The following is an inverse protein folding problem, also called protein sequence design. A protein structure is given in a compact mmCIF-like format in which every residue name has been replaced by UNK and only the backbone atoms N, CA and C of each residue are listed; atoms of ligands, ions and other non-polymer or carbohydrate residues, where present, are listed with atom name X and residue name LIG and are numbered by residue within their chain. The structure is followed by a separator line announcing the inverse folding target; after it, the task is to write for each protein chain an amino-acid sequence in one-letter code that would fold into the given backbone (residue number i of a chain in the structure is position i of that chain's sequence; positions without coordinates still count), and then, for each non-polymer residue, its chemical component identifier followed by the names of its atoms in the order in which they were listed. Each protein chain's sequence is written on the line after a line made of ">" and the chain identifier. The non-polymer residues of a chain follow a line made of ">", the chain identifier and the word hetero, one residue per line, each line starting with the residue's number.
data_IF_511300110100
#
_entry.id   IF_511300110100
#
_cell.length_a   1.000
_cell.length_b   1.000
_cell.length_c   1.000
_cell.angle_alpha   90.00
_cell.angle_beta   90.00
_cell.angle_gamma   90.00
#
_symmetry.space_group_name_H-M   'P 1'
#
loop_
_entity.id
_entity.type
_entity.pdbx_description
1 polymer ?
#
# COMPACT_ATOMS: atom_id res chain seq x y z
N UNK A 1 -7.65 -10.47 -5.38
CA UNK A 1 -6.47 -11.16 -3.98
C UNK A 1 -6.26 -9.65 -3.46
N UNK A 2 -5.60 -9.20 -3.35
CA UNK A 2 -4.14 -8.30 -3.28
C UNK A 2 -4.98 -7.53 -2.47
N UNK A 3 -6.08 -6.97 -2.41
CA UNK A 3 -6.40 -5.72 -1.48
C UNK A 3 -7.21 -6.49 -0.13
N UNK A 4 -7.34 -7.62 -0.36
CA UNK A 4 -8.14 -8.37 0.65
C UNK A 4 -6.66 -8.99 1.90
N UNK A 5 -5.36 -9.66 0.62
CA UNK A 5 -4.26 -9.55 1.49
C UNK A 5 -3.68 -8.81 2.67
N UNK A 6 -3.75 -7.24 1.87
CA UNK A 6 -3.11 -6.06 2.89
C UNK A 6 -4.56 -5.40 3.35
N UNK A 7 -5.11 -5.74 3.71
CA UNK A 7 -6.60 -5.16 4.49
C UNK A 7 -6.80 -4.04 3.63
N UNK A 8 -6.61 -3.54 2.32
CA UNK A 8 -6.80 -2.06 2.03
C UNK A 8 -8.28 -1.70 1.68
N UNK A 9 -8.52 -0.51 2.02
CA UNK A 9 -9.29 0.57 1.41
C UNK A 9 -9.87 -0.31 -0.64
N UNK A 10 -10.98 -0.48 -0.68
CA UNK A 10 -11.30 -0.79 -1.79
C UNK A 10 -11.33 -0.21 -3.18
N UNK A 11 -10.72 1.58 -2.73
CA UNK A 11 -10.58 2.44 -3.89
C UNK A 11 -9.52 2.58 -4.03
N UNK A 12 -8.54 1.55 -3.33
CA UNK A 12 -6.71 1.64 -4.19
C UNK A 12 -6.66 0.94 -5.18
N UNK A 13 -5.99 1.47 -5.61
CA UNK A 13 -5.62 0.77 -7.21
C UNK A 13 -4.90 -0.42 -7.70
N UNK A 14 -5.39 -1.04 -7.83
CA UNK A 14 -4.55 -2.60 -8.34
C UNK A 14 -3.23 -2.95 -8.46
N UNK A 15 -2.76 -1.75 -9.16
CA UNK A 15 -1.28 -1.35 -9.02
C UNK A 15 -1.12 -1.06 -7.71
N UNK A 16 -1.18 -0.46 -6.78
CA UNK A 16 -0.83 -0.30 -5.44
C UNK A 16 -1.14 -1.62 -4.46
N UNK A 17 -2.28 -1.75 -4.56
CA UNK A 17 -2.15 -3.13 -3.82
C UNK A 17 -1.39 -4.52 -4.15
N UNK A 18 -1.19 -4.74 -5.70
CA UNK A 18 -0.35 -5.56 -6.07
C UNK A 18 1.30 -5.24 -5.45
N UNK A 19 1.29 -4.34 -5.40
CA UNK A 19 2.94 -3.99 -4.75
C UNK A 19 3.18 -4.35 -3.65
N UNK A 20 1.98 -3.18 -2.83
CA UNK A 20 2.36 -3.70 -1.80
C UNK A 20 1.95 -5.10 -1.05
N UNK A 21 1.21 -5.81 -1.37
CA UNK A 21 1.08 -7.64 -1.32
C UNK A 21 2.28 -8.10 -1.67
N UNK A 22 2.94 -7.79 -2.57
CA UNK A 22 4.57 -8.56 -3.08
C UNK A 22 3.42 -9.53 -3.94
N UNK A 23 2.78 -9.49 -4.57
CA UNK A 23 1.86 -10.52 -5.55
C UNK A 23 1.89 -10.12 -7.03
N UNK A 24 2.44 -9.92 -7.71
CA UNK A 24 2.76 -9.64 -9.63
C UNK A 24 1.20 -9.55 -9.40
N UNK A 25 1.05 -8.50 -11.13
CA UNK A 25 -0.25 -8.41 -11.48
C UNK A 25 -0.65 -10.18 -12.31
N UNK A 26 -1.58 -10.62 -12.32
CA UNK A 26 -1.95 -12.08 -12.75
C UNK A 26 -1.40 -12.13 -14.32
N UNK A 27 -1.31 -10.98 -14.89
CA UNK A 27 -0.87 -11.62 -16.79
C UNK A 27 0.76 -12.00 -16.25
N UNK A 28 1.66 -11.09 -15.51
CA UNK A 28 2.64 -11.56 -15.21
C UNK A 28 3.19 -12.98 -14.71
N UNK A 29 1.76 -12.71 -13.50
CA UNK A 29 1.86 -14.76 -13.35
C UNK A 29 1.75 -15.91 -14.06
N UNK A 30 0.79 -15.43 -15.08
CA UNK A 30 -0.10 -16.39 -15.93
C UNK A 30 1.57 -16.39 -17.22
N UNK A 31 2.56 -15.48 -17.69
CA UNK A 31 3.89 -15.52 -18.33
C UNK A 31 4.98 -16.45 -17.38
N UNK A 32 4.53 -16.04 -16.28
CA UNK A 32 5.78 -17.55 -15.79
C UNK A 32 5.31 -18.97 -16.03
N UNK A 33 3.53 -19.25 -15.83
CA UNK A 33 3.25 -20.45 -16.05
C UNK A 33 3.25 -20.71 -17.40
N UNK A 34 3.24 -20.42 -18.17
CA UNK A 34 3.16 -20.35 -20.01
C UNK A 34 4.65 -20.63 -20.21
N UNK A 35 5.75 -19.87 -19.41
CA UNK A 35 7.65 -20.38 -19.93
C UNK A 35 7.49 -21.88 -19.34
N UNK A 36 7.45 -22.04 -18.21
CA UNK A 36 7.62 -22.85 -17.64
C UNK A 36 6.69 -24.20 -18.40
N UNK A 37 5.26 -23.94 -18.64
CA UNK A 37 4.66 -25.43 -19.45
C UNK A 37 5.60 -25.04 -21.00
N UNK A 38 5.92 -24.37 -21.52
CA UNK A 38 6.58 -24.66 -23.11
C UNK A 38 7.71 -25.16 -22.75
N UNK A 39 8.55 -24.90 -21.70
CA UNK A 39 9.97 -25.62 -21.52
C UNK A 39 9.57 -27.24 -21.14
N UNK A 40 8.77 -27.52 -20.16
CA UNK A 40 8.46 -28.91 -19.64
C UNK A 40 7.76 -29.62 -21.16
N UNK A 41 6.95 -29.34 -21.79
CA UNK A 41 6.51 -29.70 -22.69
C UNK A 41 7.66 -30.09 -24.25
N UNK A 42 8.24 -28.85 -24.15
CA UNK A 42 9.53 -29.64 -25.46
C UNK A 42 10.55 -30.13 -24.76
N UNK A 43 10.99 -30.29 -23.19
CA UNK A 43 11.42 -31.67 -22.48
C UNK A 43 11.44 -32.80 -22.82
N UNK A 44 9.71 -33.03 -22.30
CA UNK A 44 9.27 -34.15 -22.85
C UNK A 44 8.68 -34.74 -24.15
N UNK A 45 8.84 -33.45 -24.95
CA UNK A 45 9.09 -34.07 -26.72
C UNK A 45 10.12 -34.64 -26.93
N UNK A 46 11.28 -34.12 -26.51
CA UNK A 46 12.34 -34.60 -26.80
C UNK A 46 12.44 -35.69 -25.99
N UNK A 47 12.02 -36.38 -25.61
CA UNK A 47 11.98 -37.61 -24.52
C UNK A 47 12.80 -37.36 -23.16
N UNK A 48 13.06 -36.55 -23.05
CA UNK A 48 13.69 -36.16 -21.53
C UNK A 48 12.63 -35.34 -20.29
N UNK A 49 11.65 -36.20 -19.75
CA UNK A 49 10.77 -35.48 -19.02
C UNK A 49 12.00 -34.55 -17.65
N UNK A 50 11.36 -33.74 -17.68
CA UNK A 50 12.38 -32.93 -16.27
C UNK A 50 11.42 -33.54 -15.28
N UNK A 51 12.58 -33.19 -14.12
CA UNK A 51 12.93 -33.81 -12.57
C UNK A 51 11.91 -32.59 -12.01
N UNK A 52 11.30 -32.60 -11.00
CA UNK A 52 10.52 -31.56 -10.14
C UNK A 52 11.45 -30.68 -10.17
N UNK A 53 12.62 -30.67 -9.75
CA UNK A 53 13.64 -29.71 -9.18
C UNK A 53 14.03 -28.98 -10.14
N UNK A 54 14.04 -29.42 -11.29
CA UNK A 54 14.55 -28.82 -12.80
C UNK A 54 13.36 -27.70 -13.04
N UNK A 55 12.01 -28.17 -12.97
CA UNK A 55 10.92 -27.13 -12.94
C UNK A 55 10.48 -26.53 -12.01
N UNK A 56 11.08 -26.44 -10.73
CA UNK A 56 11.08 -25.67 -9.68
C UNK A 56 12.31 -24.56 -9.58
N UNK A 57 12.83 -24.65 -10.54
CA UNK A 57 14.51 -23.81 -10.84
C UNK A 57 13.89 -23.28 -12.34
N UNK A 58 13.43 -23.54 -13.28
CA UNK A 58 12.41 -22.93 -14.37
C UNK A 58 11.59 -21.66 -13.77
N UNK A 59 11.33 -22.37 -12.87
CA UNK A 59 10.18 -21.40 -12.48
C UNK A 59 10.30 -20.06 -11.30
N UNK A 60 11.67 -20.13 -10.55
CA UNK A 60 11.96 -19.08 -10.00
C UNK A 60 12.84 -18.70 -10.76
N UNK A 61 13.75 -19.23 -11.94
CA UNK A 61 13.87 -17.92 -13.05
C UNK A 61 12.87 -17.28 -13.80
N UNK A 62 11.98 -18.04 -14.09
CA UNK A 62 10.97 -17.35 -15.10
C UNK A 62 10.36 -16.15 -13.55
N UNK A 63 10.16 -16.22 -12.55
CA UNK A 63 9.45 -15.89 -11.34
C UNK A 63 10.42 -14.59 -11.09
N UNK A 64 12.09 -14.74 -11.23
CA UNK A 64 12.70 -13.64 -10.80
C UNK A 64 12.98 -12.78 -12.43
N UNK A 65 12.79 -13.26 -13.65
CA UNK A 65 12.79 -11.97 -14.76
C UNK A 65 11.34 -11.40 -14.40
N UNK A 66 9.82 -12.12 -14.12
CA UNK A 66 8.96 -11.35 -14.17
C UNK A 66 9.18 -10.16 -13.16
N UNK A 67 10.08 -10.32 -12.18
CA UNK A 67 9.68 -9.19 -10.89
C UNK A 67 10.45 -8.16 -11.32
N UNK A 68 11.52 -8.35 -12.01
CA UNK A 68 12.78 -7.16 -12.86
C UNK A 68 11.90 -6.65 -13.85
N UNK A 69 11.06 -7.06 -14.60
CA UNK A 69 10.42 -6.60 -15.84
C UNK A 69 9.05 -6.09 -14.43
N UNK A 70 8.31 -6.25 -13.50
CA UNK A 70 7.30 -5.57 -13.36
C UNK A 70 7.89 -4.33 -12.33
N UNK A 71 9.06 -4.43 -11.91
CA UNK A 71 9.61 -3.20 -11.48
C UNK A 71 9.81 -2.07 -12.93
N UNK A 72 10.29 -2.66 -13.52
CA UNK A 72 10.29 -1.17 -15.21
C UNK A 72 8.98 -0.96 -15.46
N UNK A 73 7.95 -1.56 -15.40
CA UNK A 73 6.88 -1.10 -15.63
C UNK A 73 5.82 -0.24 -14.40
N UNK A 74 6.41 -0.83 -13.68
CA UNK A 74 6.37 0.28 -12.54
C UNK A 74 7.01 1.70 -12.17
N UNK A 75 7.48 2.09 -13.47
CA UNK A 75 8.05 3.46 -13.15
C UNK A 75 7.19 4.38 -14.14
N UNK A 76 6.09 4.13 -14.64
CA UNK A 76 5.10 5.14 -15.41
C UNK A 76 3.81 4.22 -14.71
N UNK A 77 3.08 4.24 -13.68
CA UNK A 77 2.03 3.59 -12.95
C UNK A 77 0.66 4.54 -13.31
N UNK A 78 -0.25 3.65 -14.14
CA UNK A 78 -1.55 4.43 -14.05
C UNK A 78 -2.18 4.75 -13.37
N UNK A 79 -1.69 4.28 -12.00
CA UNK A 79 -2.91 4.33 -10.76
C UNK A 79 -2.28 4.29 -9.30
N UNK A 80 -2.28 5.09 -8.21
CA UNK A 80 -1.64 4.88 -6.93
C UNK A 80 -0.04 5.14 -6.93
N UNK A 81 0.29 6.03 -7.63
CA UNK A 81 1.48 6.73 -8.14
C UNK A 81 2.29 7.05 -6.91
N UNK A 82 2.02 7.17 -5.11
CA UNK A 82 2.53 7.30 -4.27
C UNK A 82 3.29 6.45 -3.78
N UNK A 83 2.37 5.20 -3.98
CA UNK A 83 2.74 3.85 -3.08
C UNK A 83 3.69 3.24 -4.48
N UNK A 84 3.41 2.88 -5.56
CA UNK A 84 3.88 2.30 -6.55
C UNK A 84 5.27 2.98 -6.98
N UNK A 85 5.70 4.28 -7.09
CA UNK A 85 6.47 5.06 -7.44
C UNK A 85 7.44 4.84 -5.68
N UNK A 86 7.36 4.44 -4.78
CA UNK A 86 8.12 4.69 -3.46
C UNK A 86 8.34 2.74 -3.26
N UNK A 87 7.87 2.06 -3.79
CA UNK A 87 8.09 0.55 -3.66
C UNK A 87 8.85 0.42 -4.96
N UNK A 88 8.90 1.02 -6.27
CA UNK A 88 9.04 0.67 -7.50
C UNK A 88 11.23 0.54 -7.35
N UNK A 89 11.78 1.05 -6.27
CA UNK A 89 13.20 1.40 -6.16
C UNK A 89 13.41 -0.29 -5.65
N UNK A 90 12.61 -0.38 -4.56
CA UNK A 90 12.97 -1.74 -3.66
C UNK A 90 11.66 -3.15 -4.10
N UNK A 91 11.31 -3.06 -4.73
CA UNK A 91 10.48 -4.23 -5.27
C UNK A 91 10.94 -5.66 -4.97
N UNK A 92 11.92 -5.62 -5.50
CA UNK A 92 12.48 -7.15 -4.78
C UNK A 92 12.73 -7.57 -3.39
N UNK A 93 13.63 -6.53 -3.00
CA UNK A 93 13.57 -6.92 -1.56
C UNK A 93 12.37 -6.92 -0.41
N UNK A 94 11.84 -5.84 -1.28
CA UNK A 94 10.22 -5.98 -0.09
C UNK A 94 9.19 -6.77 -0.33
N UNK A 95 9.24 -7.80 -1.11
CA UNK A 95 9.02 -9.10 -1.79
C UNK A 95 9.49 -9.95 -1.31
N UNK A 96 10.79 -10.00 -0.82
CA UNK A 96 11.70 -10.90 -0.16
C UNK A 96 11.72 -10.78 1.35
N UNK A 97 11.23 -9.72 2.09
CA UNK A 97 11.13 -9.30 3.19
C UNK A 97 10.52 -10.32 3.98
N UNK A 98 11.40 -10.29 5.72
CA UNK A 98 10.71 -11.76 6.02
C UNK A 98 9.71 -11.40 7.24
N UNK A 99 9.46 -10.21 6.56
CA UNK A 99 8.88 -9.95 7.54
C UNK A 99 7.04 -9.79 8.12
N UNK A 100 6.40 -9.85 9.19
CA UNK A 100 4.79 -10.41 8.98
C UNK A 100 3.68 -9.78 8.35
N UNK A 101 2.57 -9.21 8.28
CA UNK A 101 1.70 -8.43 7.19
C UNK A 101 1.92 -7.40 7.89
N UNK A 102 1.34 -6.59 6.78
CA UNK A 102 1.25 -4.61 6.72
C UNK A 102 -0.01 -4.83 8.15
N UNK A 103 0.29 -4.10 8.95
CA UNK A 103 -1.00 -3.64 9.52
C UNK A 103 -1.75 -2.61 9.13
N UNK A 104 -3.05 -2.80 9.34
CA UNK A 104 -4.45 -1.91 8.46
C UNK A 104 -3.99 -0.61 8.39
N UNK A 105 -3.35 0.24 9.36
CA UNK A 105 -3.09 1.51 9.40
C UNK A 105 -1.96 2.00 9.01
N UNK A 106 -0.70 0.97 8.74
CA UNK A 106 0.68 1.59 7.84
C UNK A 106 -0.07 1.11 6.40
N UNK A 107 -1.34 0.17 5.81
CA UNK A 107 -1.61 0.32 4.50
C UNK A 107 -2.25 1.44 4.05
N UNK A 108 -2.87 2.06 5.08
CA UNK A 108 -3.93 3.36 4.87
C UNK A 108 -2.53 4.83 4.50
N UNK A 109 -1.34 5.02 5.71
CA UNK A 109 -0.61 5.36 5.27
C UNK A 109 0.24 5.87 4.32
N UNK A 110 0.61 4.31 3.96
CA UNK A 110 1.57 4.16 2.39
C UNK A 110 0.31 4.31 1.18
N UNK A 111 -0.50 4.10 1.34
CA UNK A 111 -1.90 4.50 -0.10
C UNK A 111 -2.03 5.62 0.12
N UNK A 112 -2.27 6.47 1.13
CA UNK A 112 -2.99 7.81 1.51
C UNK A 112 -4.23 7.56 1.24
N UNK A 113 -4.82 6.71 1.84
CA UNK A 113 -6.23 6.32 2.45
C UNK A 113 -6.38 6.07 3.56
N UNK A 114 -7.61 6.52 4.43
CA UNK A 114 -8.39 6.98 5.43
C UNK A 114 -8.94 8.26 6.07
N UNK A 115 -8.17 8.12 7.05
CA UNK A 115 -8.83 9.25 7.54
C UNK A 115 -8.38 10.77 7.40
N UNK A 116 -7.59 10.69 6.53
CA UNK A 116 -6.52 11.99 5.55
C UNK A 116 -7.91 12.88 5.02
N UNK A 117 -7.91 14.27 5.42
CA UNK A 117 -8.51 14.94 4.77
C UNK A 117 -9.11 15.14 2.78
N UNK A 118 -7.61 14.85 2.83
CA UNK A 118 -7.61 14.66 1.50
C UNK A 118 -8.26 13.69 0.39
N UNK A 119 -8.21 12.00 1.31
CA UNK A 119 -8.77 11.50 1.09
C UNK A 119 -10.46 11.55 1.18
N UNK A 120 -10.73 11.94 2.31
CA UNK A 120 -12.35 11.80 2.69
C UNK A 120 -13.13 12.89 2.04
N UNK A 121 -12.17 13.89 1.15
CA UNK A 121 -13.02 14.89 0.75
C UNK A 121 -13.38 14.15 -0.81
N UNK A 122 -12.06 13.79 -1.12
CA UNK A 122 -12.15 12.69 -3.00
C UNK A 122 -13.61 11.95 -2.73
N UNK A 123 -13.74 11.74 -1.92
CA UNK A 123 -14.75 10.34 -1.29
C UNK A 123 -15.95 10.43 -1.01
N UNK A 124 -15.86 12.55 -0.78
CA UNK A 124 -17.70 12.71 -0.41
C UNK A 124 -17.74 12.78 1.17
N UNK A 125 -16.55 12.68 1.51
CA UNK A 125 -16.80 12.33 3.34
C UNK A 125 -16.73 13.48 4.11
N UNK A 126 -16.06 14.37 3.47
CA UNK A 126 -15.37 15.76 4.09
C UNK A 126 -15.94 17.00 2.93
N UNK A 127 -15.76 18.13 3.45
CA UNK A 127 -16.62 19.45 2.61
C UNK A 127 -15.13 19.83 1.88
N UNK A 128 -13.99 19.75 2.53
CA UNK A 128 -12.93 20.19 2.57
C UNK A 128 -11.68 19.17 2.48
N UNK A 129 -10.93 19.24 2.08
CA UNK A 129 -9.30 18.50 2.44
C UNK A 129 -8.50 18.99 3.68
N UNK A 130 -8.75 19.75 4.27
CA UNK A 130 -8.60 20.67 5.33
C UNK A 130 -7.96 19.24 6.28
N UNK A 131 -6.55 19.63 6.68
CA UNK A 131 -6.41 18.80 8.35
C UNK A 131 -6.85 19.67 9.34
N UNK A 132 -7.89 18.62 9.99
CA UNK A 132 -8.61 18.86 11.48
C UNK A 132 -7.77 19.30 12.11
N UNK A 133 -6.86 18.30 12.82
CA UNK A 133 -5.87 18.22 13.03
C UNK A 133 -4.40 19.72 13.26
N UNK A 134 -4.18 20.36 12.73
CA UNK A 134 -3.72 21.77 12.93
C UNK A 134 -3.67 22.63 11.44
N UNK A 135 -5.23 22.76 11.13
CA UNK A 135 -5.55 24.06 10.14
C UNK A 135 -5.40 23.76 8.73
N UNK A 136 -4.18 23.26 8.52
CA UNK A 136 -3.84 22.84 7.02
C UNK A 136 -4.69 22.85 6.14
N UNK A 137 -5.04 23.35 4.61
CA UNK A 137 -5.82 23.26 3.76
C UNK A 137 -5.51 22.04 2.81
N UNK A 138 -4.62 21.56 3.30
CA UNK A 138 -4.59 19.48 2.42
C UNK A 138 -3.76 18.75 3.62
N UNK A 139 -4.99 17.97 3.94
CA UNK A 139 -4.28 16.96 5.12
C UNK A 139 -3.93 15.58 3.62
N UNK A 140 -2.75 15.17 3.83
CA UNK A 140 -2.24 14.14 3.23
C UNK A 140 -1.63 13.42 3.78
N UNK A 141 -1.51 11.94 3.60
CA UNK A 141 -0.62 11.17 4.49
C UNK A 141 1.09 11.82 4.35
N UNK A 142 1.26 12.20 3.16
CA UNK A 142 2.99 12.53 3.29
C UNK A 142 2.54 14.23 4.62
N UNK A 143 1.45 14.80 4.50
CA UNK A 143 1.40 16.11 5.51
C UNK A 143 1.51 15.21 6.66
N UNK A 144 0.86 14.37 7.05
CA UNK A 144 0.78 13.59 8.72
C UNK A 144 2.13 13.05 8.88
N UNK A 145 2.87 12.07 8.11
CA UNK A 145 4.19 12.04 8.27
C UNK A 145 5.33 13.42 8.27
N UNK A 146 5.16 14.19 7.82
CA UNK A 146 6.37 15.20 7.37
C UNK A 146 6.08 16.64 8.26
N UNK A 147 4.94 17.07 8.33
CA UNK A 147 4.66 18.75 8.22
C UNK A 147 4.07 19.03 9.45
N UNK A 148 2.45 17.67 9.73
CA UNK A 148 1.78 18.47 10.45
C UNK A 148 1.88 18.61 12.33
N UNK A 149 2.10 19.79 13.17
CA UNK A 149 2.65 19.90 14.15
C UNK A 149 1.93 18.86 15.37
N UNK A 150 0.81 18.98 14.89
CA UNK A 150 0.02 17.34 15.97
C UNK A 150 0.88 16.54 16.20
N UNK A 151 1.51 15.65 14.95
CA UNK A 151 2.21 14.56 15.44
C UNK A 151 3.49 14.87 15.90
N UNK A 152 4.17 15.50 15.56
CA UNK A 152 5.69 16.22 16.03
C UNK A 152 6.27 15.40 17.13
N UNK A 153 5.32 15.02 18.24
CA UNK A 153 5.99 14.31 19.58
C UNK A 153 6.22 12.66 18.98
N UNK A 154 5.04 12.16 17.82
CA UNK A 154 5.23 10.65 17.65
C UNK A 154 5.97 10.87 16.43
N UNK A 155 6.80 12.04 15.48
CA UNK A 155 7.88 11.86 14.77
C UNK A 155 9.53 11.76 15.63
N UNK A 156 9.10 11.91 17.09
CA UNK A 156 10.89 12.13 17.43
C UNK A 156 11.07 10.67 16.98
N UNK A 157 10.52 10.05 17.69
CA UNK A 157 10.75 8.06 17.76
C UNK A 157 10.96 7.43 16.19
N UNK A 158 10.45 7.85 15.46
CA UNK A 158 9.92 7.51 13.80
C UNK A 158 10.96 8.34 13.42
N UNK A 159 12.01 9.78 13.27
CA UNK A 159 12.98 10.03 12.76
C UNK A 159 14.08 9.52 13.63
N UNK A 160 13.83 9.46 14.95
CA UNK A 160 15.54 9.17 15.65
C UNK A 160 16.07 7.10 14.83
N UNK A 161 14.70 6.68 14.21
CA UNK A 161 14.87 5.16 13.60
C UNK A 161 15.10 5.39 12.38
N UNK A 162 14.57 6.25 11.17
CA UNK A 162 14.34 6.52 9.80
C UNK A 162 15.33 7.64 9.40
N UNK A 163 15.47 8.67 9.99
CA UNK A 163 16.36 9.94 9.66
C UNK A 163 15.37 10.82 9.67
N UNK A 164 15.71 12.36 9.15
CA UNK A 164 15.02 13.38 9.34
C UNK A 164 14.11 13.19 7.95
N UNK A 165 14.82 12.39 6.80
CA UNK A 165 13.67 12.81 5.34
C UNK A 165 12.82 11.57 6.30
N UNK A 166 11.77 11.88 6.38
CA UNK A 166 10.32 11.32 6.10
C UNK A 166 9.42 11.15 4.63
N UNK A 167 10.34 11.14 3.60
CA UNK A 167 9.45 11.25 2.39
C UNK A 167 9.15 9.71 2.03
N UNK A 168 8.25 9.35 1.43
CA UNK A 168 7.91 7.99 1.62
C UNK A 168 8.54 7.17 0.82
N UNK A 169 9.58 7.23 -0.35
CA UNK A 169 10.59 6.30 -0.60
C UNK A 169 11.38 6.14 0.51
N UNK A 170 11.70 6.90 1.35
CA UNK A 170 13.00 6.59 1.97
C UNK A 170 12.74 5.92 3.51
N UNK A 171 11.36 6.07 3.77
CA UNK A 171 10.42 5.64 4.48
C UNK A 171 10.57 3.93 4.00
N UNK A 172 9.74 3.80 2.97
CA UNK A 172 9.91 2.48 2.39
C UNK A 172 11.20 1.87 2.48
N UNK A 173 11.71 2.41 1.82
CA UNK A 173 13.85 1.66 1.89
C UNK A 173 14.35 1.23 3.07
N UNK A 174 13.81 2.25 4.25
CA UNK A 174 14.44 1.95 5.80
C UNK A 174 13.75 0.80 6.20
N UNK A 175 12.54 1.02 5.56
CA UNK A 175 11.69 -0.53 6.36
C UNK A 175 11.71 -1.74 5.93
N UNK A 176 11.84 -1.85 5.14
CA UNK A 176 12.53 -3.05 4.37
C UNK A 176 14.00 -3.73 4.64
N UNK A 177 14.78 -2.83 4.98
CA UNK A 177 16.51 -2.92 5.12
C UNK A 177 16.40 -3.41 6.51
N UNK A 178 15.62 -2.42 7.69
CA UNK A 178 15.70 -2.10 8.94
C UNK A 178 14.74 -2.49 9.86
N UNK A 179 14.92 -3.48 10.21
CA UNK A 179 13.60 -3.58 11.84
C UNK A 179 13.03 -2.54 12.48
N UNK A 180 14.07 -2.07 13.04
CA UNK A 180 13.88 -0.97 13.95
C UNK A 180 13.25 0.17 13.43
N UNK A 181 13.57 0.15 12.57
CA UNK A 181 12.76 1.56 11.38
C UNK A 181 11.44 0.69 10.87
N UNK A 182 11.29 -0.26 10.42
CA UNK A 182 9.69 -1.46 10.48
C UNK A 182 9.04 -0.76 11.81
N UNK A 183 9.72 -1.10 13.06
CA UNK A 183 8.80 -1.12 14.73
C UNK A 183 7.99 0.18 14.53
N UNK A 184 9.43 1.21 14.45
CA UNK A 184 9.48 2.64 14.72
C UNK A 184 8.11 3.03 14.02
N UNK A 185 7.81 2.96 12.33
CA UNK A 185 6.95 3.26 11.50
C UNK A 185 5.54 2.04 11.54
N UNK A 186 5.67 1.08 12.20
CA UNK A 186 4.80 0.88 12.99
C UNK A 186 3.57 1.75 14.30
N UNK A 187 4.94 1.61 15.00
CA UNK A 187 4.50 2.66 16.20
C UNK A 187 3.91 3.60 15.35
N UNK A 188 4.39 4.45 14.75
CA UNK A 188 3.75 5.83 14.36
C UNK A 188 2.62 5.77 14.04
N UNK A 189 2.99 4.63 12.57
CA UNK A 189 1.12 4.67 12.06
C UNK A 189 -0.06 4.28 13.21
N UNK A 190 0.40 3.37 14.06
CA UNK A 190 -0.97 2.94 14.62
C UNK A 190 -1.16 3.70 15.85
N UNK A 191 -0.09 4.80 16.10
CA UNK A 191 -0.67 5.47 17.51
C UNK A 191 -1.05 6.79 16.41
N UNK A 192 -0.68 7.61 15.62
CA UNK A 192 -1.37 8.61 14.46
C UNK A 192 -2.64 8.23 13.81
N UNK A 193 -3.05 6.46 13.45
CA UNK A 193 -3.91 6.85 12.37
C UNK A 193 -5.17 6.58 13.28
N UNK A 194 -4.99 5.47 14.68
CA UNK A 194 -5.87 5.74 15.75
C UNK A 194 -6.52 6.95 16.64
N UNK A 195 -5.58 7.62 16.55
CA UNK A 195 -6.25 9.19 16.89
C UNK A 195 -7.07 9.92 16.08
N UNK A 196 -6.14 9.95 14.65
CA UNK A 196 -7.14 10.42 13.47
C UNK A 196 -8.57 9.83 13.38
N UNK A 197 -8.55 8.26 13.61
CA UNK A 197 -9.93 7.80 13.18
C UNK A 197 -10.79 7.97 14.38
N UNK A 198 -10.53 8.17 15.38
CA UNK A 198 -11.11 8.79 16.93
C UNK A 198 -12.11 9.87 16.40
N UNK A 199 -10.74 10.52 15.97
CA UNK A 199 -11.16 12.20 15.80
C UNK A 199 -12.39 12.38 14.67
N UNK A 200 -12.11 11.35 13.52
CA UNK A 200 -13.14 11.18 12.49
C UNK A 200 -14.74 10.77 13.04
N UNK A 201 -14.33 9.32 13.97
CA UNK A 201 -15.62 8.91 14.82
C UNK A 201 -16.39 9.63 15.52
N UNK A 202 -15.84 11.11 16.14
CA UNK A 202 -16.16 12.09 16.83
C UNK A 202 -16.78 12.61 16.06
N UNK A 203 -16.88 13.54 14.81
CA UNK A 203 -17.15 14.21 13.88
C UNK A 203 -18.45 13.55 13.15
N UNK A 204 -18.17 12.36 13.02
CA UNK A 204 -19.49 11.70 12.39
C UNK A 204 -20.20 11.25 13.36
N UNK A 205 -20.33 11.42 14.79
CA UNK A 205 -21.15 11.08 15.92
C UNK A 205 -21.97 12.32 16.46
N UNK A 206 -21.35 13.92 16.25
CA UNK A 206 -21.47 14.96 16.14
C UNK A 206 -23.11 15.28 15.54
N UNK A 207 -24.02 15.18 16.42
CA UNK A 207 -25.65 15.37 15.94
C UNK A 207 -25.39 16.67 14.87
N UNK A 208 -24.92 17.56 15.07
CA UNK A 208 -25.14 18.79 14.16
C UNK A 208 -23.78 18.33 12.58
N UNK A 209 -23.30 17.04 12.67
CA UNK A 209 -22.47 16.96 11.82
C UNK A 209 -23.02 16.90 10.29
N UNK A 210 -22.61 17.58 9.35
CA UNK A 210 -23.18 17.63 7.81
C UNK A 210 -23.18 16.26 7.77
N UNK A 211 -24.79 15.79 6.75
CA UNK A 211 -24.96 15.00 6.37
C UNK A 211 -23.82 14.18 5.09
N UNK A 212 -23.06 14.52 5.06
CA UNK A 212 -22.06 14.10 3.79
C UNK A 212 -21.05 13.27 4.96
N UNK A 213 -21.05 13.66 6.21
CA UNK A 213 -19.93 12.80 7.02
C UNK A 213 -21.08 11.31 7.96
N UNK A 214 -22.46 11.47 7.91
CA UNK A 214 -22.93 10.34 8.33
C UNK A 214 -22.93 9.38 8.04
N UNK A 215 -22.56 8.15 8.54
CA UNK A 215 -22.47 6.69 8.66
C UNK A 215 -23.19 6.52 7.33
N UNK A 216 -22.90 6.01 5.88
CA UNK A 216 -23.83 5.82 5.36
C UNK A 216 -23.95 3.98 5.86
N UNK A 217 -25.06 3.60 6.05
CA UNK A 217 -25.89 2.46 6.35
C UNK A 217 -26.15 1.30 4.89
N UNK A 218 -25.60 -0.07 4.80
CA UNK A 218 -26.57 -0.95 4.43
C UNK A 218 -26.18 -0.50 2.95
N UNK A 219 -27.08 -0.41 1.58
CA UNK A 219 -26.94 -0.47 0.17
C UNK A 219 -25.61 1.05 -0.15
N UNK A 220 -26.21 1.84 0.34
CA UNK A 220 -25.36 3.30 0.24
C UNK A 220 -24.14 3.35 0.16
N UNK A 221 -23.75 2.88 1.23
CA UNK A 221 -22.58 2.08 1.43
C UNK A 221 -21.33 1.16 0.13
N UNK A 222 -22.04 0.38 -0.55
CA UNK A 222 -22.03 -0.58 -1.36
C UNK A 222 -21.95 0.24 -2.75
N UNK A 223 -22.53 0.99 -2.83
CA UNK A 223 -23.29 1.76 -4.00
C UNK A 223 -22.06 3.08 -4.55
N UNK A 224 -21.68 3.59 -3.77
CA UNK A 224 -20.89 4.58 -3.77
C UNK A 224 -19.02 4.25 -3.49
N UNK A 225 -19.00 2.80 -3.37
CA UNK A 225 -17.94 2.69 -3.47
C UNK A 225 -17.45 2.08 -4.99
N UNK A 226 -18.54 1.72 -6.09
CA UNK A 226 -18.78 1.05 -7.32
C UNK A 226 -18.26 2.46 -7.92
N UNK A 227 -19.16 3.91 -7.86
CA UNK A 227 -18.55 4.80 -8.55
C UNK A 227 -17.40 5.49 -8.14
N UNK A 228 -16.90 5.18 -7.30
CA UNK A 228 -15.11 5.62 -6.99
C UNK A 228 -13.91 4.68 -7.59
N UNK A 229 -14.56 3.78 -8.64
CA UNK A 229 -13.46 3.04 -9.67
C UNK A 229 -13.72 3.21 -10.50
#
# INVERSE_FOLDING_TARGET
>A
MAKRVIRAYCTVSREAACALAGTPPWELEAEVLAEVYHRTAAARRSGNPPARQEIEHWRKEARDAIIDKWSDQMQDPGAGHRTVLALQPVLRAWIERHRGFLPYRMVQVLTGHGCFGKYLHNIGRESTAGCHHCGSDTDTAQHTLEECPAWAGQRVALTAAIGLDLSLPTVVKTIVDNDTGFDAFKTFCESVMLEKEMAERAREEDPLADPIRRRRTGRRRRAFARNLI
#
